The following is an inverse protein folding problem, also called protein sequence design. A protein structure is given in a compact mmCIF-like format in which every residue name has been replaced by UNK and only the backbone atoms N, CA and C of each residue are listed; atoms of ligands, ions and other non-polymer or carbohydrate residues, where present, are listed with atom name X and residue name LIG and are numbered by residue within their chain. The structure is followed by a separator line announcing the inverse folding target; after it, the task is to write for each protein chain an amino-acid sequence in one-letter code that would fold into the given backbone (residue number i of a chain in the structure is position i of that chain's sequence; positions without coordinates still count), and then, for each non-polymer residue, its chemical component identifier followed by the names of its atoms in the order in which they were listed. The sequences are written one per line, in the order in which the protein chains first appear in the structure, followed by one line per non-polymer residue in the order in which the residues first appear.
data_IF_729245125031
#
_entry.id   IF_729245125031
#
_cell.length_a   1.000
_cell.length_b   1.000
_cell.length_c   1.000
_cell.angle_alpha   90.00
_cell.angle_beta   90.00
_cell.angle_gamma   90.00
#
_symmetry.space_group_name_H-M   'P 1'
#
loop_
_entity.id
_entity.type
_entity.pdbx_description
1 polymer ?
#
# COMPACT_ATOMS: atom_id res chain seq x y z
N UNK A 1 17.07 21.04 28.86
CA UNK A 1 18.46 19.82 27.91
C UNK A 1 18.23 18.38 28.54
N UNK A 2 17.90 18.05 29.86
CA UNK A 2 17.93 17.00 30.01
C UNK A 2 16.71 15.52 29.61
N UNK A 3 15.44 15.76 29.42
CA UNK A 3 14.81 15.26 29.30
C UNK A 3 14.40 14.23 28.06
N UNK A 4 15.66 14.70 26.81
CA UNK A 4 15.43 14.10 25.90
C UNK A 4 16.70 13.15 25.63
N UNK A 5 18.03 12.95 26.75
CA UNK A 5 19.17 12.04 26.93
C UNK A 5 18.24 10.31 27.51
N UNK A 6 17.37 10.87 28.48
CA UNK A 6 17.15 9.60 29.27
C UNK A 6 15.50 9.05 28.35
N UNK A 7 15.08 9.51 27.56
CA UNK A 7 14.01 9.24 26.96
C UNK A 7 14.28 8.03 25.67
N UNK A 8 13.52 7.20 26.14
CA UNK A 8 13.27 5.72 24.73
C UNK A 8 13.72 6.04 23.12
N UNK A 9 13.83 5.93 22.40
CA UNK A 9 13.69 5.88 20.71
C UNK A 9 12.11 6.06 20.61
N UNK A 10 11.48 5.08 20.99
CA UNK A 10 9.84 5.23 20.30
C UNK A 10 9.27 6.77 21.00
N UNK A 11 9.73 6.78 22.42
CA UNK A 11 9.37 8.69 23.00
C UNK A 11 10.13 9.64 21.68
N UNK A 12 11.33 9.30 21.57
CA UNK A 12 12.01 10.29 21.00
C UNK A 12 11.23 10.74 19.16
N UNK A 13 10.97 9.54 19.04
CA UNK A 13 9.94 9.09 17.44
C UNK A 13 8.51 10.16 17.67
N UNK A 14 8.06 9.98 18.90
CA UNK A 14 6.26 10.74 19.04
C UNK A 14 6.88 12.22 19.37
N UNK A 15 8.24 12.26 20.15
CA UNK A 15 7.93 13.70 20.60
C UNK A 15 8.62 14.98 19.19
N UNK A 16 9.53 14.13 18.29
CA UNK A 16 10.17 14.53 17.08
C UNK A 16 8.14 14.68 15.81
N UNK A 17 7.50 13.71 15.95
CA UNK A 17 6.35 13.57 15.08
C UNK A 17 5.78 14.95 15.84
N UNK A 18 5.33 14.98 17.04
CA UNK A 18 4.50 16.05 17.52
C UNK A 18 5.30 17.39 17.52
N UNK A 19 6.50 17.84 17.19
CA UNK A 19 7.18 18.76 17.09
C UNK A 19 7.03 19.52 15.88
N UNK A 20 7.18 18.31 14.42
CA UNK A 20 6.80 18.48 13.41
C UNK A 20 5.62 19.12 12.93
N UNK A 21 4.60 18.45 13.36
CA UNK A 21 3.11 18.67 13.15
C UNK A 21 2.83 20.10 14.43
N UNK A 22 3.27 20.56 14.63
CA UNK A 22 3.48 21.89 15.74
C UNK A 22 3.74 22.97 14.84
N UNK A 23 5.12 22.78 14.10
CA UNK A 23 5.51 23.59 13.37
C UNK A 23 5.11 23.90 11.81
N UNK A 24 4.21 22.76 11.43
CA UNK A 24 3.27 23.13 10.37
C UNK A 24 2.18 23.35 10.56
N UNK A 25 1.52 23.47 11.86
CA UNK A 25 0.37 24.14 12.15
C UNK A 25 1.22 25.48 12.35
N UNK A 26 1.66 25.93 12.65
CA UNK A 26 2.37 27.23 12.83
C UNK A 26 2.73 28.46 11.75
N UNK A 27 3.46 27.03 10.70
CA UNK A 27 3.54 28.20 9.32
C UNK A 27 2.35 27.98 8.72
N UNK A 28 1.40 27.14 8.60
CA UNK A 28 -0.14 27.00 7.67
C UNK A 28 -1.09 28.88 8.49
N UNK A 29 -0.98 28.87 10.08
CA UNK A 29 -1.34 29.95 10.56
C UNK A 29 -0.83 30.94 9.70
N UNK A 30 0.56 31.37 9.65
CA UNK A 30 1.51 32.49 9.14
C UNK A 30 1.03 32.29 7.57
N UNK A 31 0.51 31.62 6.51
CA UNK A 31 0.79 31.71 5.33
C UNK A 31 2.16 31.42 4.53
N UNK A 32 3.10 30.58 5.80
CA UNK A 32 4.33 30.31 5.08
C UNK A 32 4.26 28.66 4.67
N UNK A 33 4.92 28.54 3.26
CA UNK A 33 5.14 27.46 2.88
C UNK A 33 6.35 26.86 3.52
N UNK A 34 6.81 25.46 3.85
CA UNK A 34 7.51 24.51 4.32
C UNK A 34 7.88 23.41 3.65
N UNK A 35 9.06 23.30 3.77
CA UNK A 35 9.78 22.32 2.61
C UNK A 35 9.88 21.08 3.77
N UNK A 36 8.87 19.98 3.83
CA UNK A 36 8.78 19.06 4.93
C UNK A 36 10.05 18.47 4.86
N UNK A 37 10.27 17.45 3.97
CA UNK A 37 11.82 16.84 3.64
C UNK A 37 13.21 17.89 4.90
N UNK A 38 13.11 18.94 4.63
CA UNK A 38 13.86 19.82 5.18
C UNK A 38 13.52 19.54 6.94
N UNK A 39 12.27 19.98 7.18
CA UNK A 39 11.59 19.95 8.12
C UNK A 39 11.96 18.18 9.26
N UNK A 40 11.88 17.35 8.66
CA UNK A 40 11.74 16.43 8.77
C UNK A 40 13.37 15.67 9.33
N UNK A 41 14.42 16.43 8.68
CA UNK A 41 15.71 16.08 8.75
C UNK A 41 16.25 17.16 9.59
N UNK A 42 16.06 18.12 9.63
CA UNK A 42 16.60 19.16 11.05
C UNK A 42 15.37 18.62 12.10
N UNK A 43 14.22 18.36 12.75
CA UNK A 43 13.55 17.92 13.44
C UNK A 43 14.33 16.30 14.13
N UNK A 44 14.47 15.82 13.05
CA UNK A 44 15.39 14.26 13.49
C UNK A 44 16.24 13.99 14.07
N UNK A 45 17.12 15.41 13.21
CA UNK A 45 18.43 15.44 14.08
C UNK A 45 18.47 15.76 15.51
N UNK A 46 17.89 17.08 15.75
CA UNK A 46 17.56 17.39 17.00
C UNK A 46 17.10 16.62 18.07
N UNK A 47 16.46 15.51 17.71
CA UNK A 47 15.88 14.42 18.70
C UNK A 47 16.94 12.92 18.02
N UNK A 48 17.87 12.83 17.76
CA UNK A 48 18.51 12.19 17.20
C UNK A 48 18.55 10.55 17.07
N UNK A 49 17.33 11.04 16.32
CA UNK A 49 16.85 9.60 15.60
C UNK A 49 17.73 8.82 14.32
N UNK A 50 17.44 7.70 14.58
CA UNK A 50 17.87 6.71 13.62
C UNK A 50 17.78 7.07 12.36
N UNK A 51 16.77 6.98 12.00
CA UNK A 51 15.61 7.41 11.02
C UNK A 51 14.67 8.43 10.88
N UNK A 52 14.31 9.29 10.02
CA UNK A 52 13.38 10.09 9.88
C UNK A 52 11.78 9.54 9.57
N UNK A 53 10.93 10.28 10.73
CA UNK A 53 9.52 10.04 10.82
C UNK A 53 8.79 9.43 9.37
N UNK A 54 7.93 8.69 9.07
CA UNK A 54 7.64 8.05 7.88
C UNK A 54 6.32 9.35 7.78
N UNK A 55 5.74 9.67 6.96
CA UNK A 55 4.76 10.64 6.13
C UNK A 55 3.34 9.90 6.70
N UNK A 56 3.20 9.10 7.03
CA UNK A 56 1.65 8.08 7.87
C UNK A 56 1.93 8.61 8.68
N UNK A 57 3.42 8.60 9.93
CA UNK A 57 3.09 8.68 11.35
C UNK A 57 2.77 10.33 11.57
N UNK A 58 3.28 10.96 10.67
CA UNK A 58 3.21 12.25 10.42
C UNK A 58 1.64 12.73 10.47
N UNK A 59 1.09 12.27 9.14
CA UNK A 59 -0.29 12.41 8.89
C UNK A 59 -1.42 11.99 10.40
N UNK A 60 -1.27 10.83 10.89
CA UNK A 60 -1.92 10.23 11.99
C UNK A 60 -1.73 11.08 13.38
N UNK A 61 -0.63 11.74 13.11
CA UNK A 61 -0.37 12.70 14.52
C UNK A 61 -1.28 14.44 14.29
N UNK A 62 -1.67 14.78 12.91
CA UNK A 62 -2.44 15.82 12.87
C UNK A 62 -3.38 15.71 13.48
N UNK A 63 -4.06 17.15 14.38
CA UNK A 63 -5.27 17.26 15.04
C UNK A 63 -6.46 17.18 14.25
N UNK A 64 -7.24 16.95 14.27
CA UNK A 64 -8.37 16.60 13.70
C UNK A 64 -8.97 18.30 12.86
N UNK A 65 -8.81 19.12 13.83
CA UNK A 65 -9.26 20.60 13.72
C UNK A 65 -8.15 21.21 12.36
N UNK A 66 -7.30 20.90 12.12
CA UNK A 66 -5.91 21.13 10.99
C UNK A 66 -5.71 20.06 10.05
N UNK A 67 -6.67 18.75 10.04
CA UNK A 67 -6.57 17.90 8.65
C UNK A 67 -6.92 18.42 7.48
N UNK A 68 -8.05 19.13 7.22
CA UNK A 68 -8.64 19.46 5.95
C UNK A 68 -7.80 20.36 5.72
N UNK A 69 -7.06 21.42 6.51
CA UNK A 69 -5.74 22.42 5.42
C UNK A 69 -4.39 21.66 5.40
N UNK A 70 -4.61 20.70 6.62
CA UNK A 70 -2.74 20.24 6.27
C UNK A 70 -2.63 18.92 5.36
N UNK A 71 -3.52 18.11 5.18
CA UNK A 71 -4.25 16.59 4.28
C UNK A 71 -3.60 17.25 2.94
N UNK A 72 -4.35 17.92 2.61
CA UNK A 72 -3.85 18.70 1.00
C UNK A 72 -2.08 18.40 0.70
N UNK A 73 -1.86 19.39 1.56
CA UNK A 73 -0.64 19.71 1.36
C UNK A 73 0.58 18.71 2.27
N UNK A 74 -0.08 17.72 3.04
CA UNK A 74 0.70 16.53 3.12
C UNK A 74 1.30 15.50 1.95
N UNK A 75 -0.07 15.46 1.54
CA UNK A 75 -0.65 14.37 0.58
C UNK A 75 0.96 14.56 -0.67
N UNK A 76 1.01 13.05 -0.45
CA UNK A 76 2.34 12.87 -1.80
C UNK A 76 1.61 13.23 -2.96
N UNK A 77 2.19 13.34 -3.78
CA UNK A 77 1.17 13.89 -5.39
C UNK A 77 0.39 13.23 -5.64
N UNK A 78 -0.64 13.91 -6.38
CA UNK A 78 -2.17 12.43 -6.11
C UNK A 78 -1.63 11.91 -7.48
N UNK A 79 -1.99 10.62 -6.79
CA UNK A 79 -1.69 9.45 -7.89
C UNK A 79 -2.93 9.31 -9.24
N UNK A 80 -2.29 9.86 -10.15
CA UNK A 80 -3.34 10.17 -11.48
C UNK A 80 -4.79 10.06 -11.45
N UNK A 81 -4.77 10.84 -9.89
CA UNK A 81 -6.58 10.82 -9.86
C UNK A 81 -7.30 11.93 -10.16
N UNK A 82 -7.33 12.26 -11.60
CA UNK A 82 -8.56 12.91 -11.93
C UNK A 82 -9.75 12.68 -11.39
N UNK A 83 -9.63 11.19 -11.82
CA UNK A 83 -11.36 10.24 -11.45
C UNK A 83 -11.40 9.89 -10.28
N UNK A 84 -10.38 9.91 -9.35
CA UNK A 84 -10.66 9.42 -7.98
C UNK A 84 -10.58 7.85 -7.76
N UNK A 85 -9.85 6.74 -8.69
CA UNK A 85 -9.85 5.81 -8.63
C UNK A 85 -8.84 5.29 -8.27
N UNK A 86 -8.76 4.08 -6.54
CA UNK A 86 -7.46 3.93 -6.39
C UNK A 86 -6.85 2.52 -7.06
N UNK A 87 -5.84 2.33 -7.90
CA UNK A 87 -5.50 1.35 -8.58
C UNK A 87 -4.81 0.69 -7.62
N UNK A 88 -5.05 -0.57 -7.72
CA UNK A 88 -4.32 -1.82 -6.67
C UNK A 88 -4.26 -2.85 -7.53
N UNK A 89 -2.88 -2.84 -7.97
CA UNK A 89 -2.20 -3.85 -8.41
C UNK A 89 -1.83 -5.13 -7.55
N UNK A 90 -2.00 -6.48 -7.96
CA UNK A 90 -2.07 -7.49 -6.98
C UNK A 90 -1.19 -8.52 -8.25
N UNK A 91 0.04 -9.30 -7.55
CA UNK A 91 0.53 -10.14 -8.33
C UNK A 91 -0.06 -11.62 -8.08
N UNK A 92 -0.59 -12.78 -8.65
CA UNK A 92 -0.38 -14.15 -8.69
C UNK A 92 0.49 -15.07 -7.66
N UNK A 93 0.35 -16.06 -8.02
CA UNK A 93 1.31 -17.20 -7.42
C UNK A 93 2.05 -17.28 -8.70
N UNK A 94 3.42 -17.69 -8.32
CA UNK A 94 4.67 -17.96 -9.47
C UNK A 94 4.36 -19.66 -9.86
N UNK A 95 4.03 -19.48 -11.56
CA UNK A 95 4.10 -20.41 -11.79
C UNK A 95 4.48 -20.96 -13.08
N UNK A 96 4.90 -21.58 -13.81
CA UNK A 96 5.33 -21.65 -15.31
C UNK A 96 3.97 -21.58 -16.63
N UNK A 97 4.95 -21.08 -17.51
CA UNK A 97 3.69 -20.77 -18.60
C UNK A 97 2.64 -22.12 -18.98
N UNK A 98 1.88 -22.28 -19.55
CA UNK A 98 1.14 -23.42 -20.45
C UNK A 98 1.92 -24.19 -21.34
N UNK A 99 2.63 -23.15 -21.96
CA UNK A 99 3.01 -23.47 -23.28
C UNK A 99 4.59 -24.00 -23.20
N UNK A 100 5.39 -24.09 -22.13
CA UNK A 100 6.21 -24.78 -21.79
C UNK A 100 6.13 -26.73 -21.94
N UNK A 101 4.55 -26.77 -21.63
CA UNK A 101 4.11 -28.15 -21.50
C UNK A 101 4.65 -28.70 -23.07
N UNK A 102 4.38 -27.71 -23.77
CA UNK A 102 4.09 -28.18 -25.67
C UNK A 102 5.64 -27.55 -26.33
N UNK A 103 6.23 -26.69 -26.03
CA UNK A 103 7.44 -26.22 -26.68
C UNK A 103 8.87 -26.84 -26.09
N UNK A 104 8.62 -27.13 -24.29
CA UNK A 104 9.75 -28.06 -23.98
C UNK A 104 10.65 -26.27 -23.69
N UNK A 105 10.09 -25.50 -23.92
CA UNK A 105 10.75 -24.34 -23.15
C UNK A 105 10.37 -23.05 -22.71
N UNK A 106 11.04 -22.08 -22.40
CA UNK A 106 10.36 -20.47 -22.12
C UNK A 106 10.58 -19.31 -22.91
N UNK A 107 9.92 -18.71 -22.68
CA UNK A 107 10.04 -17.69 -23.79
C UNK A 107 11.30 -16.88 -23.89
N UNK A 108 12.00 -16.58 -24.78
CA UNK A 108 13.26 -16.63 -25.28
C UNK A 108 13.78 -15.18 -24.01
N UNK A 109 12.58 -13.72 -24.26
CA UNK A 109 12.27 -12.84 -23.72
C UNK A 109 12.27 -12.79 -22.34
N UNK A 110 12.05 -13.52 -22.14
CA UNK A 110 11.33 -13.50 -20.40
C UNK A 110 11.98 -13.55 -19.27
N UNK A 111 12.08 -12.60 -18.45
CA UNK A 111 13.05 -12.29 -17.61
C UNK A 111 11.97 -12.72 -15.84
N UNK A 112 13.01 -13.72 -15.53
CA UNK A 112 12.26 -14.12 -14.22
C UNK A 112 11.41 -15.21 -14.25
N UNK A 113 10.99 -15.39 -13.57
CA UNK A 113 10.18 -16.76 -13.11
C UNK A 113 10.67 -17.96 -12.18
N UNK A 114 9.57 -19.44 -12.03
CA UNK A 114 10.19 -20.16 -11.40
C UNK A 114 11.49 -21.02 -11.94
N UNK A 115 11.99 -20.82 -12.80
CA UNK A 115 12.74 -21.65 -13.40
C UNK A 115 13.87 -20.46 -13.96
N UNK A 116 13.71 -19.67 -13.22
CA UNK A 116 14.83 -18.52 -13.14
C UNK A 116 15.83 -18.06 -12.04
N UNK A 117 16.99 -17.05 -12.22
CA UNK A 117 17.69 -17.20 -10.60
C UNK A 117 16.68 -15.92 -9.85
N UNK A 118 16.37 -15.58 -10.54
CA UNK A 118 15.30 -14.48 -8.98
C UNK A 118 14.60 -15.34 -8.68
N UNK A 119 14.90 -15.41 -7.31
CA UNK A 119 13.86 -16.49 -6.15
C UNK A 119 12.91 -16.14 -5.85
N UNK A 120 11.44 -16.61 -6.04
CA UNK A 120 10.14 -16.40 -5.40
C UNK A 120 9.82 -15.48 -6.78
N UNK A 121 10.49 -15.03 -7.96
CA UNK A 121 9.61 -13.93 -8.72
C UNK A 121 8.66 -14.64 -9.43
N UNK A 122 7.75 -13.82 -9.59
CA UNK A 122 6.33 -14.31 -10.85
C UNK A 122 6.90 -14.58 -12.61
N UNK A 123 6.64 -14.69 -13.40
CA UNK A 123 6.95 -15.35 -14.79
C UNK A 123 6.92 -13.22 -14.85
N UNK A 124 7.69 -13.02 -16.07
CA UNK A 124 8.00 -12.14 -16.27
C UNK A 124 8.54 -10.91 -15.72
N UNK A 125 8.90 -10.94 -14.06
CA UNK A 125 9.48 -10.01 -13.36
C UNK A 125 10.76 -10.23 -12.34
N UNK A 126 11.32 -9.69 -12.01
CA UNK A 126 12.80 -9.47 -11.48
C UNK A 126 12.39 -10.02 -10.17
N UNK A 127 11.62 -9.61 -9.36
CA UNK A 127 11.04 -9.62 -7.65
C UNK A 127 11.57 -8.46 -7.35
N UNK A 128 12.48 -7.59 -7.72
CA UNK A 128 12.73 -6.14 -6.93
C UNK A 128 11.47 -4.98 -7.50
N UNK A 129 10.56 -4.92 -8.46
CA UNK A 129 9.44 -4.24 -8.74
C UNK A 129 9.25 -3.76 -7.41
N UNK A 130 8.24 -2.47 -7.47
CA UNK A 130 7.77 -2.67 -5.93
C UNK A 130 6.42 -3.33 -5.55
N UNK A 131 5.88 -3.46 -6.89
CA UNK A 131 4.52 -4.55 -6.43
C UNK A 131 4.96 -5.84 -6.71
N UNK A 132 6.30 -6.48 -7.04
CA UNK A 132 6.54 -7.86 -6.93
C UNK A 132 7.15 -7.77 -5.19
N UNK A 133 7.57 -7.04 -4.68
CA UNK A 133 8.18 -6.99 -3.38
C UNK A 133 7.13 -7.33 -2.44
N UNK A 134 5.85 -6.26 -2.55
CA UNK A 134 5.00 -6.84 -1.99
C UNK A 134 4.56 -7.87 -2.03
N UNK A 135 4.07 -8.10 -3.26
CA UNK A 135 3.50 -10.14 -2.95
C UNK A 135 4.47 -10.71 -2.38
N UNK A 136 5.99 -10.95 -3.15
CA UNK A 136 6.30 -11.47 -1.64
C UNK A 136 6.49 -11.90 -0.51
N UNK A 137 6.39 -10.38 -0.13
CA UNK A 137 6.11 -9.48 1.17
C UNK A 137 4.86 -10.74 2.08
N UNK A 138 3.82 -10.39 1.23
CA UNK A 138 2.63 -11.45 1.64
C UNK A 138 2.40 -12.91 1.15
N UNK A 139 3.56 -13.55 0.93
CA UNK A 139 3.44 -14.81 0.29
C UNK A 139 2.80 -14.84 -1.29
N UNK A 140 2.42 -14.06 -1.79
CA UNK A 140 1.48 -14.25 -3.08
C UNK A 140 -0.12 -14.00 -2.43
N UNK A 141 -0.62 -13.98 -1.16
CA UNK A 141 -1.86 -14.07 -0.43
C UNK A 141 -2.52 -12.69 -0.91
N UNK A 142 -3.81 -13.06 -2.05
CA UNK A 142 -4.61 -12.66 -2.90
C UNK A 142 -5.31 -10.91 -1.42
N UNK A 143 -5.59 -11.62 -0.42
CA UNK A 143 -6.34 -10.85 0.44
C UNK A 143 -4.91 -10.08 1.28
N UNK A 144 -4.70 -10.16 1.77
CA UNK A 144 -3.34 -9.59 2.74
C UNK A 144 -2.31 -8.78 1.27
N UNK A 145 -2.23 -9.36 0.18
CA UNK A 145 -1.75 -7.87 -1.28
C UNK A 145 -2.77 -6.41 -1.41
N UNK A 146 -4.02 -6.92 -1.30
CA UNK A 146 -5.20 -5.82 -1.25
C UNK A 146 -5.41 -5.02 -0.18
N UNK A 147 -5.49 -5.69 0.93
CA UNK A 147 -5.28 -4.97 1.93
C UNK A 147 -4.30 -3.94 2.62
N UNK A 148 -3.08 -4.69 2.57
CA UNK A 148 -2.28 -3.87 2.85
C UNK A 148 -1.82 -2.74 1.78
N UNK A 149 -2.30 -2.61 0.68
CA UNK A 149 -2.03 -1.59 -0.18
C UNK A 149 -3.33 -0.41 0.11
N UNK A 150 -4.24 -0.93 0.46
CA UNK A 150 -5.46 -0.05 0.99
C UNK A 150 -5.36 0.43 1.94
N UNK A 151 -5.07 -0.06 2.42
CA UNK A 151 -4.48 0.35 4.65
C UNK A 151 -3.18 1.43 3.93
N UNK A 152 -2.65 1.42 3.34
CA UNK A 152 -1.31 2.38 2.81
C UNK A 152 -1.75 3.43 1.99
N UNK A 153 -3.02 3.36 1.00
CA UNK A 153 -3.48 4.56 0.75
C UNK A 153 -4.33 5.25 1.80
N UNK A 154 -5.35 4.34 2.13
CA UNK A 154 -5.69 5.53 3.19
C UNK A 154 -4.84 6.13 4.50
N UNK A 155 -4.01 5.44 4.61
CA UNK A 155 -2.71 6.37 5.53
C UNK A 155 -2.20 7.29 5.26
N UNK A 156 -1.91 7.39 3.82
CA UNK A 156 -1.62 8.58 3.03
C UNK A 156 -2.26 9.60 2.70
N UNK A 157 -3.54 9.36 2.73
CA UNK A 157 -4.87 10.30 3.17
C UNK A 157 -5.21 10.47 1.74
N UNK A 158 -5.60 8.93 0.94
CA UNK A 158 -6.13 8.74 -0.69
C UNK A 158 -7.40 8.15 -0.32
N UNK A 159 -8.54 8.60 -1.09
CA UNK A 159 -9.75 8.54 -1.13
C UNK A 159 -9.65 6.29 -1.57
N UNK A 160 -10.02 5.70 -0.90
CA UNK A 160 -9.84 4.44 -1.48
C UNK A 160 -11.68 3.74 -1.35
N UNK A 161 -12.87 4.66 -2.20
CA UNK A 161 -14.17 5.02 -2.37
C UNK A 161 -14.25 3.87 -4.05
N UNK A 162 -13.37 4.33 -4.72
CA UNK A 162 -13.17 3.52 -5.73
C UNK A 162 -12.12 2.89 -6.11
N UNK A 163 -11.80 1.61 -6.06
CA UNK A 163 -10.81 0.14 -6.37
C UNK A 163 -11.06 -0.23 -7.63
N UNK A 164 -9.60 -0.28 -8.29
CA UNK A 164 -9.52 -1.00 -9.64
C UNK A 164 -8.53 -1.84 -9.85
N UNK A 165 -8.63 -3.18 -9.07
CA UNK A 165 -7.98 -4.18 -8.91
C UNK A 165 -7.24 -4.52 -10.26
N UNK A 166 -5.65 -4.42 -10.39
CA UNK A 166 -4.92 -5.20 -11.56
C UNK A 166 -4.12 -6.40 -11.20
N UNK A 167 -5.10 -7.87 -12.16
CA UNK A 167 -4.12 -9.09 -11.68
C UNK A 167 -2.54 -8.73 -12.46
N UNK A 168 -1.91 -9.39 -12.11
CA UNK A 168 -0.54 -9.80 -12.98
C UNK A 168 0.01 -10.62 -12.55
N UNK A 169 1.00 -11.52 -13.10
CA UNK A 169 2.14 -11.95 -13.36
C UNK A 169 1.71 -13.37 -13.82
N UNK A 170 2.53 -13.59 -14.73
CA UNK A 170 2.61 -15.20 -15.67
C UNK A 170 1.23 -14.53 -16.36
N UNK A 171 0.55 -16.12 -16.65
CA UNK A 171 -0.64 -16.64 -17.31
C UNK A 171 -1.34 -17.01 -16.25
N UNK A 172 -2.36 -15.99 -15.31
CA UNK A 172 -3.53 -16.11 -14.58
C UNK A 172 -4.54 -16.87 -14.88
N UNK A 173 -4.92 -16.59 -16.53
CA UNK A 173 -5.74 -17.73 -16.93
C UNK A 173 -5.68 -19.65 -17.14
N UNK A 174 -4.11 -19.68 -16.97
CA UNK A 174 -4.02 -20.84 -17.06
C UNK A 174 -3.74 -21.59 -15.75
N UNK A 175 -3.81 -21.08 -14.22
CA UNK A 175 -4.50 -21.86 -13.20
C UNK A 175 -5.59 -22.09 -13.14
N UNK A 176 -5.76 -23.36 -12.50
CA UNK A 176 -6.85 -24.00 -11.89
C UNK A 176 -7.42 -22.69 -11.83
N UNK A 177 -9.25 -23.14 -11.87
CA UNK A 177 -10.56 -23.00 -11.49
C UNK A 177 -10.65 -22.79 -10.24
N UNK A 178 -10.06 -23.30 -8.92
CA UNK A 178 -10.12 -23.30 -8.04
C UNK A 178 -9.27 -22.17 -7.30
N UNK A 179 -7.88 -22.05 -7.47
CA UNK A 179 -7.13 -21.08 -7.64
C UNK A 179 -7.66 -19.57 -8.04
N UNK A 180 -8.19 -19.65 -8.94
CA UNK A 180 -8.84 -18.59 -9.61
C UNK A 180 -9.83 -17.94 -8.56
N UNK A 181 -11.16 -19.04 -8.47
CA UNK A 181 -12.25 -18.53 -7.49
C UNK A 181 -11.53 -18.29 -6.25
N UNK A 182 -10.82 -18.59 -5.42
CA UNK A 182 -9.87 -18.13 -4.39
C UNK A 182 -9.15 -16.62 -4.04
N UNK A 183 -8.41 -16.57 -5.24
CA UNK A 183 -8.00 -15.64 -5.52
C UNK A 183 -8.68 -13.85 -5.74
N UNK A 184 -10.24 -14.14 -6.95
CA UNK A 184 -11.05 -12.93 -6.98
C UNK A 184 -11.72 -13.38 -5.77
N UNK A 185 -12.09 -14.21 -5.11
CA UNK A 185 -12.96 -14.12 -4.04
C UNK A 185 -12.31 -13.19 -2.66
N UNK A 186 -11.20 -13.73 -2.59
CA UNK A 186 -10.67 -12.69 -1.65
C UNK A 186 -10.28 -11.52 -1.89
N UNK A 187 -10.20 -11.03 -2.89
CA UNK A 187 -9.59 -9.59 -3.14
C UNK A 187 -11.50 -8.85 -2.76
N UNK A 188 -12.27 -9.18 -3.37
CA UNK A 188 -13.84 -9.05 -3.04
C UNK A 188 -13.47 -8.53 -0.95
N UNK A 189 -13.07 -10.05 -0.43
CA UNK A 189 -13.27 -10.01 1.08
C UNK A 189 -12.17 -9.22 1.39
N UNK A 190 -11.23 -8.27 0.76
CA UNK A 190 -10.76 -7.36 1.10
C UNK A 190 -10.98 -5.69 1.47
N UNK A 191 -12.30 -5.56 0.44
CA UNK A 191 -13.07 -4.59 0.34
C UNK A 191 -14.07 -4.93 1.43
N UNK A 192 -14.78 -5.89 1.38
CA UNK A 192 -16.18 -6.05 1.97
C UNK A 192 -15.97 -6.02 3.54
N UNK A 193 -14.35 -6.72 3.94
CA UNK A 193 -14.07 -7.34 5.27
C UNK A 193 -14.71 -8.55 5.58
N UNK A 194 -15.56 -9.36 4.90
CA UNK A 194 -16.70 -10.60 4.78
C UNK A 194 -15.32 -11.44 4.69
N UNK A 195 -15.73 -12.91 5.07
CA UNK A 195 -14.79 -13.50 4.83
C UNK A 195 -16.23 -14.64 3.66
N UNK A 196 -15.68 -14.75 2.70
CA UNK A 196 -16.78 -15.72 1.26
C UNK A 196 -16.22 -17.26 1.35
N UNK A 197 -17.22 -18.09 1.27
CA UNK A 197 -16.53 -19.28 0.45
C UNK A 197 -16.76 -19.31 -1.23
N UNK A 198 -17.32 -18.65 -1.71
CA UNK A 198 -17.27 -18.57 -3.08
C UNK A 198 -17.13 -17.03 -3.56
N UNK A 199 -16.89 -16.71 -5.00
CA UNK A 199 -16.98 -15.81 -5.83
C UNK A 199 -18.12 -15.05 -5.59
N UNK A 200 -19.47 -15.65 -5.67
CA UNK A 200 -20.92 -14.98 -6.09
C UNK A 200 -20.83 -14.72 -4.88
N UNK A 201 -20.56 -15.30 -3.64
CA UNK A 201 -21.27 -14.98 -2.37
C UNK A 201 -20.62 -13.39 -1.89
N UNK A 202 -19.28 -13.55 -2.03
CA UNK A 202 -18.17 -12.58 -2.25
C UNK A 202 -18.81 -11.18 -3.27
N UNK A 203 -18.80 -11.32 -4.15
CA UNK A 203 -19.67 -10.29 -4.87
C UNK A 203 -20.86 -9.65 -3.60
N UNK A 204 -22.08 -10.46 -3.52
CA UNK A 204 -23.11 -10.24 -3.03
C UNK A 204 -22.85 -9.36 -2.01
N UNK A 205 -21.92 -9.60 -1.01
CA UNK A 205 -20.97 -9.02 0.27
C UNK A 205 -20.68 -7.46 -0.23
N UNK A 206 -19.68 -7.76 -1.43
CA UNK A 206 -19.26 -6.29 -1.59
C UNK A 206 -20.29 -5.62 -2.24
N UNK A 207 -21.39 -6.13 -2.61
CA UNK A 207 -22.32 -4.98 -3.27
C UNK A 207 -22.96 -4.61 -1.68
N UNK A 208 -23.42 -5.40 -1.07
CA UNK A 208 -24.55 -5.26 0.13
C UNK A 208 -23.38 -3.76 1.14
N UNK A 209 -22.20 -3.83 1.07
CA UNK A 209 -21.21 -2.91 1.41
C UNK A 209 -21.27 -1.67 0.90
N UNK A 210 -21.41 -1.70 -0.44
CA UNK A 210 -21.29 -0.55 -1.11
C UNK A 210 -23.02 0.70 -0.78
N UNK A 211 -23.84 -0.40 -0.89
CA UNK A 211 -25.63 0.25 -0.63
C UNK A 211 -25.48 0.49 1.15
N UNK A 212 -24.90 0.10 1.92
CA UNK A 212 -24.75 0.02 3.36
C UNK A 212 -24.29 1.89 3.46
N UNK A 213 -23.70 1.99 2.69
CA UNK A 213 -22.46 3.18 2.87
C UNK A 213 -21.37 2.84 4.16
N UNK A 214 -20.41 3.24 3.31
CA UNK A 214 -19.19 3.85 4.20
C UNK A 214 -19.94 4.82 5.54
N UNK A 215 -20.85 4.25 6.42
CA UNK A 215 -21.21 5.87 7.42
C UNK A 215 -19.63 5.52 8.04
N UNK A 216 -18.83 6.66 8.55
CA UNK A 216 -18.17 6.94 9.35
C UNK A 216 -16.55 6.94 8.86
#
# INVERSE_FOLDING_TARGET
MGRVDESSQGERMVMTVAEIVRQLIEAHQNGKDINLNRLKGFTARKYRLATQPRLVDIIAAVPPAYKDALLPKLKAKPVRTASGIAVVAVMCKPHRCPHVTFTGNICVYCPGGPDSDFEYSTQSYTGYEPTSMRAIRARYNPYLQAKHRLEQLKQLGHSIDKVEYIVMGGTFMALDDEYKDFFIRNLHDALSGHTSNSVEEALRNSLKTQDLGLMD
#
